data_IF_255183111581
#
_entry.id   IF_255183111581
#
_cell.length_a   1.000
_cell.length_b   1.000
_cell.length_c   1.000
_cell.angle_alpha   90.00
_cell.angle_beta   90.00
_cell.angle_gamma   90.00
#
_symmetry.space_group_name_H-M   'P 1'
#
loop_
_entity.id
_entity.type
_entity.pdbx_description
1 polymer ?
#
# COMPACT_ATOMS: atom_id res chain seq x y z
N UNK A 1 -33.37 -24.66 9.76
CA UNK A 1 -34.15 -23.48 9.71
C UNK A 1 -35.91 -23.58 10.06
N UNK A 2 -35.74 -23.19 11.42
CA UNK A 2 -37.14 -23.16 11.81
C UNK A 2 -38.31 -22.79 11.40
N UNK A 3 -39.51 -23.20 12.20
CA UNK A 3 -40.51 -23.41 10.85
C UNK A 3 -41.45 -22.04 11.28
N UNK A 4 -41.03 -21.25 12.30
CA UNK A 4 -41.29 -19.94 12.22
C UNK A 4 -40.75 -18.86 11.49
N UNK A 5 -39.26 -19.15 11.42
CA UNK A 5 -39.03 -18.20 10.50
C UNK A 5 -39.45 -18.58 8.92
N UNK A 6 -40.09 -19.58 8.43
CA UNK A 6 -40.07 -19.72 7.19
C UNK A 6 -41.93 -19.40 7.30
N UNK A 7 -42.36 -18.75 7.88
CA UNK A 7 -43.78 -17.99 7.73
C UNK A 7 -43.57 -16.34 7.64
N UNK A 8 -42.50 -15.80 8.23
CA UNK A 8 -42.06 -14.74 8.63
C UNK A 8 -41.87 -13.67 7.09
N UNK A 9 -40.55 -14.46 6.45
CA UNK A 9 -39.92 -13.88 4.87
C UNK A 9 -40.76 -14.11 3.76
N UNK A 10 -40.77 -13.27 3.18
CA UNK A 10 -41.96 -13.11 1.94
C UNK A 10 -41.04 -14.15 0.75
N UNK A 11 -42.54 -14.80 0.42
CA UNK A 11 -42.19 -15.85 -0.35
C UNK A 11 -41.48 -15.41 -1.86
N UNK A 12 -41.19 -14.78 -2.12
CA UNK A 12 -40.26 -13.97 -3.47
C UNK A 12 -39.08 -14.29 -3.08
N UNK A 13 -38.98 -13.66 -2.03
CA UNK A 13 -37.16 -13.28 -1.32
C UNK A 13 -36.71 -14.77 -0.92
N UNK A 14 -37.88 -15.67 -0.16
CA UNK A 14 -37.58 -16.77 -0.02
C UNK A 14 -37.26 -18.04 -1.19
N UNK A 15 -37.94 -17.73 -2.58
CA UNK A 15 -37.65 -18.31 -3.39
C UNK A 15 -36.24 -18.49 -4.29
N UNK A 16 -36.15 -16.38 -4.09
CA UNK A 16 -34.60 -16.26 -4.86
C UNK A 16 -33.23 -16.91 -3.95
N UNK A 17 -33.99 -16.54 -2.34
CA UNK A 17 -32.07 -17.12 -1.40
C UNK A 17 -32.12 -18.57 -1.59
N UNK A 18 -33.45 -19.30 -1.83
CA UNK A 18 -33.30 -20.90 -2.13
C UNK A 18 -32.65 -21.02 -3.52
N UNK A 19 -32.81 -20.27 -4.56
CA UNK A 19 -32.53 -20.99 -5.31
C UNK A 19 -31.15 -21.07 -6.13
N UNK A 20 -30.19 -22.11 -6.61
CA UNK A 20 -29.00 -22.14 -7.08
C UNK A 20 -28.44 -20.98 -7.99
N UNK A 21 -29.06 -20.00 -8.49
CA UNK A 21 -28.55 -19.35 -9.22
C UNK A 21 -28.14 -17.42 -8.61
N UNK A 22 -28.97 -18.03 -6.75
CA UNK A 22 -28.73 -16.83 -6.45
C UNK A 22 -27.17 -17.20 -5.19
N UNK A 23 -27.30 -18.36 -5.38
CA UNK A 23 -25.74 -19.30 -4.42
C UNK A 23 -24.41 -19.01 -5.61
N UNK A 24 -24.89 -19.21 -6.77
CA UNK A 24 -23.85 -18.83 -8.11
C UNK A 24 -23.34 -17.71 -8.19
N UNK A 25 -24.54 -16.89 -8.20
CA UNK A 25 -24.15 -15.33 -8.05
C UNK A 25 -23.22 -14.73 -6.49
N UNK A 26 -23.82 -15.10 -5.55
CA UNK A 26 -23.22 -14.90 -4.33
C UNK A 26 -21.56 -15.51 -4.52
N UNK A 27 -21.14 -16.53 -4.78
CA UNK A 27 -19.95 -17.19 -4.83
C UNK A 27 -19.12 -16.28 -6.18
N UNK A 28 -20.05 -15.95 -6.80
CA UNK A 28 -19.23 -14.91 -8.24
C UNK A 28 -18.68 -13.47 -7.38
N UNK A 29 -19.55 -12.96 -6.93
CA UNK A 29 -19.57 -11.76 -6.48
C UNK A 29 -18.55 -11.99 -5.11
N UNK A 30 -18.28 -13.30 -4.50
CA UNK A 30 -17.12 -13.29 -3.30
C UNK A 30 -16.00 -13.42 -3.94
N UNK A 31 -15.52 -14.27 -4.90
CA UNK A 31 -14.30 -14.15 -6.06
C UNK A 31 -14.13 -12.84 -6.16
N UNK A 32 -15.07 -12.13 -6.70
CA UNK A 32 -14.04 -10.61 -6.96
C UNK A 32 -14.09 -9.62 -5.97
N UNK A 33 -14.78 -9.81 -4.62
CA UNK A 33 -14.30 -9.40 -3.38
C UNK A 33 -13.27 -9.53 -2.99
N UNK A 34 -12.69 -10.97 -2.64
CA UNK A 34 -11.22 -11.80 -2.17
C UNK A 34 -10.52 -10.97 -2.38
N UNK A 35 -10.12 -10.27 -3.66
CA UNK A 35 -8.73 -10.01 -3.80
C UNK A 35 -8.93 -8.56 -3.25
N UNK A 36 -10.09 -7.77 -3.18
CA UNK A 36 -10.28 -6.27 -3.29
C UNK A 36 -9.97 -6.38 -1.20
N UNK A 37 -10.55 -7.08 -0.85
CA UNK A 37 -10.14 -7.27 0.74
C UNK A 37 -8.45 -7.56 1.74
N UNK A 38 -8.21 -8.75 0.54
CA UNK A 38 -6.58 -9.15 0.43
C UNK A 38 -5.91 -7.45 0.38
N UNK A 39 -6.26 -6.77 -0.77
CA UNK A 39 -5.69 -5.82 -1.02
C UNK A 39 -5.85 -4.82 -0.14
N UNK A 40 -6.91 -4.22 0.86
CA UNK A 40 -7.10 -3.49 1.72
C UNK A 40 -6.18 -4.04 3.27
N UNK A 41 -6.36 -5.29 3.28
CA UNK A 41 -5.69 -6.01 4.89
C UNK A 41 -4.15 -5.33 4.58
N UNK A 42 -3.56 -5.60 2.97
CA UNK A 42 -1.66 -5.64 2.86
C UNK A 42 -1.95 -3.67 3.38
N UNK A 43 -2.72 -2.78 2.44
CA UNK A 43 -2.74 -1.49 2.07
C UNK A 43 -3.07 -0.40 4.28
N UNK A 44 -3.84 -1.91 4.65
CA UNK A 44 -3.92 -0.95 6.44
C UNK A 44 -2.95 -1.87 7.23
N UNK A 45 -1.80 -2.14 6.89
CA UNK A 45 -0.98 -2.90 7.55
C UNK A 45 0.15 -2.22 8.16
N UNK A 46 0.96 -2.41 9.13
CA UNK A 46 2.15 -1.61 9.78
C UNK A 46 3.00 -1.59 9.09
N UNK A 47 2.89 -2.72 8.43
CA UNK A 47 4.44 -2.63 7.26
C UNK A 47 4.10 -2.26 5.65
N UNK A 48 3.09 -1.83 5.88
CA UNK A 48 2.30 -1.06 4.32
C UNK A 48 3.68 -0.20 3.63
N UNK A 49 4.69 -0.30 3.44
CA UNK A 49 5.17 0.99 2.80
C UNK A 49 4.32 1.40 1.14
N UNK A 50 5.05 2.81 1.01
CA UNK A 50 4.42 2.91 -0.31
C UNK A 50 5.11 2.56 -1.37
N UNK A 51 6.08 1.45 -1.70
CA UNK A 51 6.59 0.86 -2.28
C UNK A 51 5.49 -0.26 -2.97
N UNK A 52 5.09 -0.93 -1.58
CA UNK A 52 4.25 -2.20 -2.08
C UNK A 52 3.12 -2.09 -2.87
N UNK A 53 2.13 -0.80 -2.91
CA UNK A 53 1.00 -0.20 -3.16
C UNK A 53 1.09 -0.79 -4.89
N UNK A 54 2.11 0.16 -5.60
CA UNK A 54 2.35 -0.79 -7.17
C UNK A 54 2.09 -2.29 -7.40
N UNK A 55 2.83 -2.96 -6.54
CA UNK A 55 2.99 -4.36 -6.94
C UNK A 55 1.74 -4.98 -6.93
N UNK A 56 1.06 -4.68 -5.50
CA UNK A 56 -0.23 -4.91 -5.02
C UNK A 56 -1.25 -4.53 -5.90
N UNK A 57 -1.35 -3.83 -6.46
CA UNK A 57 -2.83 -2.94 -6.85
C UNK A 57 -2.57 -3.78 -8.61
N UNK A 58 -1.41 -4.30 -9.25
CA UNK A 58 -1.67 -4.67 -10.47
C UNK A 58 -1.53 -6.12 -9.84
N UNK A 59 -1.04 -6.74 -8.75
CA UNK A 59 -1.96 -8.11 -8.35
C UNK A 59 -3.34 -8.05 -8.18
N UNK A 60 -4.32 -7.16 -7.46
CA UNK A 60 -5.54 -7.01 -7.56
C UNK A 60 -5.81 -6.78 -9.16
N UNK A 61 -5.34 -5.95 -10.03
CA UNK A 61 -6.10 -6.15 -11.31
C UNK A 61 -5.64 -7.52 -12.19
N UNK A 62 -4.77 -8.21 -12.24
CA UNK A 62 -4.56 -9.43 -12.50
C UNK A 62 -5.71 -10.20 -12.33
N UNK A 63 -5.68 -10.70 -11.06
CA UNK A 63 -6.73 -11.89 -9.71
C UNK A 63 -7.92 -11.21 -10.72
N UNK A 64 -8.72 -9.95 -10.57
CA UNK A 64 -10.29 -9.59 -11.41
C UNK A 64 -10.07 -9.95 -12.59
N UNK A 65 -8.90 -9.54 -13.74
CA UNK A 65 -9.14 -10.32 -14.77
C UNK A 65 -9.16 -11.61 -15.01
N UNK A 66 -8.57 -12.17 -14.21
CA UNK A 66 -9.08 -14.01 -14.46
C UNK A 66 -10.16 -14.39 -14.62
N UNK A 67 -11.22 -13.56 -13.63
CA UNK A 67 -12.54 -13.76 -12.77
C UNK A 67 -13.56 -13.58 -14.62
N UNK A 68 -14.61 -14.28 -15.09
CA UNK A 68 -15.12 -14.26 -16.42
C UNK A 68 -16.56 -13.98 -15.92
N UNK A 69 -17.17 -13.00 -16.48
CA UNK A 69 -18.85 -13.24 -16.05
C UNK A 69 -19.46 -11.93 -16.58
N UNK A 70 -20.45 -11.78 -17.10
CA UNK A 70 -21.26 -10.86 -17.76
C UNK A 70 -21.35 -9.38 -16.99
N UNK A 71 -20.55 -8.90 -16.05
CA UNK A 71 -20.44 -7.67 -15.33
C UNK A 71 -18.79 -7.75 -15.00
N UNK A 72 -18.15 -8.45 -15.77
CA UNK A 72 -16.33 -8.13 -15.30
C UNK A 72 -15.99 -6.83 -15.94
N UNK A 73 -16.44 -6.60 -17.48
CA UNK A 73 -15.93 -5.18 -17.50
C UNK A 73 -16.54 -3.70 -16.93
N UNK A 74 -17.17 -4.51 -16.39
CA UNK A 74 -17.78 -2.90 -15.22
C UNK A 74 -16.97 -3.11 -14.13
N UNK A 75 -16.85 -4.14 -13.32
CA UNK A 75 -16.05 -4.12 -12.65
C UNK A 75 -14.02 -3.68 -12.93
N UNK A 76 -13.88 -4.04 -13.45
CA UNK A 76 -12.46 -3.56 -14.16
C UNK A 76 -12.71 -2.22 -14.22
N UNK A 77 -13.44 -1.72 -14.52
CA UNK A 77 -13.45 -0.51 -15.27
C UNK A 77 -13.54 0.55 -14.10
N UNK A 78 -14.33 -0.37 -13.22
CA UNK A 78 -13.77 0.35 -11.45
C UNK A 78 -12.98 0.64 -11.00
N UNK A 79 -12.24 -0.54 -10.95
CA UNK A 79 -10.88 -1.07 -10.42
C UNK A 79 -9.76 0.21 -10.84
N UNK A 80 -10.11 0.46 -12.64
CA UNK A 80 -8.99 1.20 -13.69
C UNK A 80 -9.42 2.92 -12.55
N UNK A 81 -10.81 3.28 -12.59
CA UNK A 81 -11.13 4.46 -11.82
C UNK A 81 -10.64 4.79 -10.31
N UNK A 82 -10.57 3.73 -9.90
CA UNK A 82 -10.14 3.61 -8.74
C UNK A 82 -8.07 3.70 -8.74
N UNK A 83 -7.82 3.14 -9.13
CA UNK A 83 -6.55 3.20 -9.41
C UNK A 83 -6.08 4.66 -10.24
N UNK A 84 -6.46 5.45 -11.05
CA UNK A 84 -6.51 6.22 -11.54
C UNK A 84 -6.42 7.20 -10.29
N UNK A 85 -7.70 7.46 -9.59
CA UNK A 85 -7.92 8.26 -8.77
C UNK A 85 -6.60 8.76 -7.69
N UNK A 86 -6.37 7.10 -6.97
CA UNK A 86 -5.43 7.05 -6.15
C UNK A 86 -3.97 6.94 -6.52
N UNK A 87 -3.63 6.95 -7.88
CA UNK A 87 -2.21 7.45 -8.10
C UNK A 87 -1.33 8.40 -8.09
N UNK A 88 -0.31 7.86 -7.52
CA UNK A 88 0.65 9.36 -7.48
C UNK A 88 2.11 8.81 -8.00
N UNK A 89 3.12 9.70 -8.59
CA UNK A 89 3.98 8.71 -9.46
C UNK A 89 5.02 8.35 -8.81
N UNK A 90 5.07 8.84 -7.12
CA UNK A 90 6.39 9.00 -6.16
C UNK A 90 5.61 7.23 -5.51
N UNK A 91 4.29 6.57 -6.13
CA UNK A 91 4.15 5.46 -6.00
C UNK A 91 5.17 4.33 -6.40
N UNK A 92 5.34 4.63 -8.15
CA UNK A 92 6.15 4.15 -8.93
C UNK A 92 7.87 4.07 -8.51
N UNK A 93 8.05 5.73 -8.36
CA UNK A 93 9.90 5.35 -7.49
C UNK A 93 9.93 4.91 -6.51
N UNK A 94 8.62 4.82 -5.31
CA UNK A 94 9.10 4.19 -4.16
C UNK A 94 9.24 2.75 -4.58
N UNK A 95 8.43 1.84 -5.78
CA UNK A 95 8.83 1.10 -6.02
C UNK A 95 9.84 0.27 -6.53
N UNK A 96 10.46 1.31 -7.41
CA UNK A 96 12.09 1.39 -8.40
C UNK A 96 12.91 1.07 -6.99
N UNK A 97 12.48 2.07 -6.46
CA UNK A 97 13.71 2.20 -5.30
C UNK A 97 13.84 0.87 -4.42
N UNK A 98 12.81 0.02 -4.49
CA UNK A 98 12.51 -0.79 -3.24
C UNK A 98 13.78 -2.39 -3.64
N UNK A 99 14.21 -2.75 -3.34
CA UNK A 99 15.28 -3.76 -3.19
C UNK A 99 14.05 -4.54 -3.28
N UNK A 100 12.95 -5.37 -2.76
CA UNK A 100 12.44 -6.67 -2.76
C UNK A 100 11.63 -6.57 -4.10
N UNK A 101 11.87 -5.54 -4.83
CA UNK A 101 11.17 -5.66 -6.21
C UNK A 101 11.72 -5.34 -7.29
N UNK A 102 13.04 -5.57 -7.15
CA UNK A 102 14.14 -5.13 -8.36
C UNK A 102 13.96 -6.02 -9.33
N UNK A 103 13.76 -7.33 -9.30
CA UNK A 103 13.30 -8.30 -10.21
C UNK A 103 12.21 -8.33 -11.00
N UNK A 104 11.13 -8.00 -10.04
CA UNK A 104 9.68 -7.95 -10.71
C UNK A 104 9.87 -6.65 -11.50
N UNK A 105 10.36 -5.59 -11.37
CA UNK A 105 10.58 -3.93 -11.55
C UNK A 105 11.77 -4.25 -12.94
N UNK A 106 11.97 -5.29 -13.70
CA UNK A 106 13.13 -5.13 -14.67
C UNK A 106 12.07 -5.59 -16.04
N UNK A 107 10.43 -6.21 -16.06
CA UNK A 107 10.30 -6.12 -16.93
C UNK A 107 10.05 -4.58 -17.74
N UNK A 108 10.33 -4.98 -19.02
CA UNK A 108 10.63 -3.58 -20.05
C UNK A 108 9.39 -2.52 -20.00
N UNK A 109 8.27 -2.84 -19.70
CA UNK A 109 6.93 -1.88 -20.00
C UNK A 109 7.31 -1.09 -18.56
N UNK A 110 7.14 -1.73 -17.55
CA UNK A 110 7.31 -1.18 -15.82
C UNK A 110 8.60 -0.37 -15.81
N UNK A 111 9.16 -0.94 -16.42
CA UNK A 111 11.34 -0.34 -15.89
C UNK A 111 11.08 1.24 -17.17
N UNK A 112 10.31 0.91 -18.29
CA UNK A 112 10.14 2.22 -19.16
C UNK A 112 9.40 3.61 -18.14
N UNK A 113 7.91 2.81 -18.13
CA UNK A 113 7.35 3.68 -17.33
C UNK A 113 8.20 4.09 -16.00
N UNK A 114 8.75 3.68 -14.89
CA UNK A 114 9.05 4.13 -13.76
C UNK A 114 10.48 4.54 -14.20
N UNK A 115 11.61 4.50 -15.17
CA UNK A 115 12.40 5.55 -15.48
C UNK A 115 11.40 6.80 -16.11
N UNK A 116 10.59 7.01 -16.59
CA UNK A 116 9.93 8.50 -16.94
C UNK A 116 9.11 8.93 -15.81
N UNK A 117 8.84 8.24 -15.01
CA UNK A 117 7.91 8.84 -13.54
C UNK A 117 9.55 8.97 -12.79
N UNK A 118 10.10 8.61 -12.33
CA UNK A 118 11.15 8.97 -12.04
C UNK A 118 11.51 10.34 -12.02
N UNK A 119 12.08 10.30 -13.24
CA UNK A 119 13.02 11.57 -14.16
C UNK A 119 11.31 12.84 -13.77
N UNK A 120 10.30 12.75 -14.54
CA UNK A 120 9.61 13.93 -14.19
C UNK A 120 9.72 14.17 -12.44
N UNK A 121 9.26 13.11 -11.57
CA UNK A 121 9.51 13.46 -10.45
C UNK A 121 10.43 14.22 -9.90
N UNK A 122 11.66 13.68 -10.46
CA UNK A 122 12.94 14.35 -9.91
C UNK A 122 13.55 16.24 -10.50
N UNK A 123 12.38 15.86 -11.77
CA UNK A 123 12.52 17.33 -12.54
C UNK A 123 11.74 18.66 -12.02
N UNK A 124 10.07 17.58 -11.31
CA UNK A 124 9.71 19.13 -10.58
C UNK A 124 10.23 19.05 -8.96
N UNK A 125 10.99 18.56 -8.72
CA UNK A 125 11.33 18.66 -7.21
C UNK A 125 13.10 19.29 -6.48
N UNK A 126 13.86 19.03 -7.73
CA UNK A 126 14.98 19.28 -7.73
C UNK A 126 15.94 19.60 -8.87
N UNK A 127 17.01 20.70 -8.91
CA UNK A 127 17.18 21.27 -10.18
C UNK A 127 18.26 20.65 -10.96
N UNK A 128 18.09 20.84 -12.23
CA UNK A 128 18.56 20.13 -13.58
C UNK A 128 20.09 18.85 -12.91
N UNK A 129 20.69 19.42 -12.77
CA UNK A 129 22.21 18.77 -12.49
C UNK A 129 21.79 17.64 -11.54
N UNK A 130 21.00 17.76 -10.25
CA UNK A 130 20.53 17.10 -9.06
C UNK A 130 19.67 15.64 -9.59
N UNK A 131 18.95 16.10 -10.57
CA UNK A 131 18.03 15.22 -11.10
C UNK A 131 18.70 14.38 -12.13
N UNK A 132 19.87 14.56 -13.01
CA UNK A 132 21.05 14.04 -13.54
C UNK A 132 21.22 12.63 -12.89
N UNK A 133 21.81 13.80 -11.91
CA UNK A 133 22.68 13.08 -10.93
C UNK A 133 22.10 11.50 -10.09
N UNK A 134 21.04 12.18 -9.91
CA UNK A 134 19.62 11.04 -9.31
C UNK A 134 19.90 9.99 -10.21
N UNK A 135 19.36 10.49 -11.10
CA UNK A 135 18.98 9.18 -12.52
C UNK A 135 20.23 8.72 -12.70
N UNK A 136 21.13 9.08 -12.89
CA UNK A 136 22.32 7.98 -13.13
C UNK A 136 22.74 6.88 -11.97
N UNK A 137 22.57 7.14 -10.22
CA UNK A 137 22.88 6.72 -9.49
C UNK A 137 21.50 5.82 -9.33
N UNK A 138 20.14 5.68 -9.98
CA UNK A 138 19.24 4.85 -10.12
C UNK A 138 19.49 3.81 -11.17
N UNK A 139 20.38 4.45 -11.86
CA UNK A 139 20.54 3.11 -13.13
C UNK A 139 21.39 2.19 -12.24
N UNK A 140 22.92 3.08 -11.88
CA UNK A 140 23.88 2.37 -10.82
C UNK A 140 23.90 0.86 -10.22
N UNK A 141 22.23 1.86 -9.11
CA UNK A 141 21.73 0.73 -8.51
C UNK A 141 21.18 -0.55 -9.08
N UNK A 142 20.14 0.02 -9.41
CA UNK A 142 19.41 -1.29 -10.76
C UNK A 142 20.40 -2.14 -11.64
N UNK A 143 21.18 -1.65 -11.71
CA UNK A 143 22.25 -2.70 -12.20
C UNK A 143 23.44 -3.40 -11.13
N UNK A 144 23.27 -3.33 -10.17
CA UNK A 144 23.77 -3.65 -8.91
C UNK A 144 25.44 -3.42 -9.15
N UNK A 145 25.72 -2.39 -9.64
CA UNK A 145 27.15 -1.88 -10.19
C UNK A 145 27.51 -1.22 -8.74
N UNK A 146 29.05 -0.94 -8.59
CA UNK A 146 29.77 -0.24 -7.49
C UNK A 146 28.82 1.37 -7.62
N UNK A 147 28.22 1.48 -6.33
CA UNK A 147 28.83 1.06 -4.48
C UNK A 147 28.33 0.05 -4.18
N UNK A 148 26.84 -0.65 -5.18
CA UNK A 148 25.70 -1.54 -4.70
C UNK A 148 25.75 -3.10 -5.57
N UNK A 149 27.00 -3.09 -5.46
CA UNK A 149 27.56 -4.73 -6.26
C UNK A 149 28.02 -5.49 -4.58
N UNK A 150 27.63 -5.33 -3.38
CA UNK A 150 27.77 -6.35 -1.95
C UNK A 150 26.45 -7.36 -2.26
N UNK A 151 26.32 -7.90 -2.16
CA UNK A 151 25.85 -9.71 -2.18
C UNK A 151 24.81 -10.08 -1.03
N UNK A 152 26.08 -9.67 0.25
CA UNK A 152 25.56 -9.69 1.39
C UNK A 152 24.55 -8.68 2.26
N UNK A 153 25.01 -7.24 1.05
CA UNK A 153 23.91 -6.39 1.75
C UNK A 153 22.50 -6.92 0.99
N UNK A 154 22.61 -6.92 -0.39
CA UNK A 154 21.51 -7.64 -1.11
C UNK A 154 20.08 -8.89 -0.81
N UNK A 155 21.08 -10.15 -0.29
CA UNK A 155 20.69 -11.05 0.49
C UNK A 155 19.21 -10.23 1.50
N UNK A 156 20.13 -9.66 2.61
CA UNK A 156 19.32 -8.51 3.74
C UNK A 156 18.23 -8.16 3.44
N UNK A 157 18.10 -7.65 2.17
CA UNK A 157 16.60 -6.91 1.32
C UNK A 157 15.56 -7.94 2.09
N UNK A 158 15.57 -8.82 1.84
CA UNK A 158 14.65 -9.99 2.87
C UNK A 158 13.72 -9.77 4.18
N UNK A 159 15.02 -9.47 4.68
CA UNK A 159 14.90 -9.54 6.31
C UNK A 159 14.59 -7.69 6.88
N UNK A 160 15.41 -6.84 6.50
CA UNK A 160 15.69 -5.68 6.88
C UNK A 160 14.35 -4.33 6.22
N UNK A 161 13.56 -3.80 6.73
CA UNK A 161 12.98 -3.12 6.12
C UNK A 161 13.42 -1.93 5.06
N UNK A 162 12.98 -1.75 4.10
CA UNK A 162 13.92 -1.05 2.68
C UNK A 162 14.49 0.01 3.40
N UNK A 163 13.78 0.81 4.28
CA UNK A 163 14.57 2.15 4.63
C UNK A 163 15.80 2.50 5.09
N UNK A 164 16.18 0.97 6.09
CA UNK A 164 17.13 0.64 7.20
C UNK A 164 17.93 -0.40 5.91
N UNK A 165 17.34 -0.64 4.77
CA UNK A 165 18.19 -1.49 3.57
C UNK A 165 19.07 -0.39 3.51
N UNK A 166 18.81 0.77 2.70
CA UNK A 166 19.59 1.65 2.31
C UNK A 166 20.63 2.73 2.81
N UNK A 167 20.22 2.41 4.33
CA UNK A 167 21.39 2.70 4.93
C UNK A 167 22.54 2.08 5.31
N UNK A 168 22.57 0.72 4.64
CA UNK A 168 23.71 0.30 4.40
C UNK A 168 24.49 0.38 3.56
N UNK A 169 24.16 1.70 2.52
CA UNK A 169 25.31 1.61 1.13
C UNK A 169 25.72 3.03 1.46
N UNK A 170 26.67 3.49 0.91
CA UNK A 170 27.37 4.19 0.88
C UNK A 170 26.45 5.72 1.13
N UNK A 171 26.63 6.87 1.49
CA UNK A 171 25.76 8.13 1.46
C UNK A 171 25.80 8.99 0.15
N UNK A 172 24.57 8.49 -0.35
CA UNK A 172 24.30 9.51 -1.93
C UNK A 172 22.95 10.35 -1.95
N UNK A 173 23.08 10.87 -3.06
CA UNK A 173 21.51 11.82 -3.47
C UNK A 173 20.52 10.58 -3.36
N UNK A 174 20.72 9.75 -4.39
CA UNK A 174 19.23 8.27 -4.09
C UNK A 174 19.52 7.68 -3.21
N UNK A 175 19.94 7.62 -2.25
CA UNK A 175 20.13 6.89 -0.41
C UNK A 175 19.23 7.39 0.15
N UNK A 176 19.82 9.31 0.06
CA UNK A 176 18.92 9.98 1.03
C UNK A 176 17.42 10.24 0.34
N UNK A 177 17.47 10.17 -0.61
CA UNK A 177 15.99 9.98 -1.59
C UNK A 177 15.29 8.87 -1.03
N UNK A 178 15.51 7.82 -0.98
CA UNK A 178 15.01 6.68 -1.16
C UNK A 178 15.15 6.29 0.38
N UNK A 179 15.62 6.70 1.19
CA UNK A 179 15.35 6.77 2.65
C UNK A 179 13.70 7.21 2.89
N UNK A 180 13.79 8.62 2.90
CA UNK A 180 12.59 9.39 2.75
C UNK A 180 11.48 8.77 2.09
N UNK A 181 11.83 8.46 0.93
CA UNK A 181 10.58 7.77 0.08
C UNK A 181 9.75 6.73 0.79
N UNK A 182 10.53 5.69 0.94
CA UNK A 182 10.81 4.71 1.16
C UNK A 182 10.01 4.57 2.89
N UNK A 183 10.15 5.61 3.34
CA UNK A 183 10.02 6.09 5.16
C UNK A 183 8.28 6.22 5.27
N UNK A 184 7.54 6.67 3.97
CA UNK A 184 6.42 6.97 3.73
C UNK A 184 5.52 5.95 4.17
N UNK A 185 5.19 5.90 5.52
CA UNK A 185 3.90 4.66 5.69
C UNK A 185 2.51 5.13 4.64
N UNK A 186 1.94 4.45 4.36
CA UNK A 186 1.27 4.34 3.04
C UNK A 186 -0.03 4.60 3.93
N UNK A 187 -0.86 4.07 5.20
CA UNK A 187 -2.08 4.25 5.45
C UNK A 187 -2.41 5.08 6.71
N UNK A 188 -3.49 5.74 6.36
CA UNK A 188 -3.76 6.81 7.39
C UNK A 188 -4.14 6.04 9.05
N UNK A 189 -4.58 4.31 8.36
CA UNK A 189 -4.54 3.48 9.89
C UNK A 189 -3.53 3.76 11.01
N UNK A 190 -2.59 4.10 10.47
CA UNK A 190 -1.06 4.67 11.25
C UNK A 190 -1.86 5.75 12.25
N UNK A 191 -2.40 6.87 11.50
CA UNK A 191 -3.26 7.78 12.26
C UNK A 191 -4.32 7.30 13.26
N UNK A 192 -5.11 6.35 12.38
CA UNK A 192 -6.26 6.20 13.35
C UNK A 192 -6.27 5.19 14.81
N UNK A 193 -5.02 5.05 14.73
CA UNK A 193 -4.38 3.88 16.05
C UNK A 193 -4.25 5.60 17.05
N UNK A 194 -3.88 6.75 16.43
CA UNK A 194 -3.25 7.98 17.59
C UNK A 194 -5.00 8.81 16.93
N UNK A 195 -5.61 8.12 16.43
CA UNK A 195 -7.52 8.64 16.67
C UNK A 195 -8.45 7.45 17.90
N UNK A 196 -8.16 6.52 17.60
CA UNK A 196 -8.34 5.60 18.74
C UNK A 196 -7.89 6.02 20.21
N UNK A 197 -6.69 6.70 20.36
CA UNK A 197 -5.87 6.96 21.20
C UNK A 197 -6.91 8.55 22.18
N UNK A 198 -6.66 9.24 20.63
CA UNK A 198 -7.53 10.28 21.11
C UNK A 198 -9.08 10.41 22.15
N UNK A 199 -9.76 9.27 20.91
CA UNK A 199 -10.91 8.92 21.46
C UNK A 199 -11.50 8.25 23.43
N UNK A 200 -9.86 7.80 23.29
CA UNK A 200 -9.73 6.77 24.67
C UNK A 200 -9.86 8.28 25.34
N UNK A 201 -8.64 8.97 25.37
CA UNK A 201 -8.28 10.08 26.19
C UNK A 201 -9.24 11.35 26.36
N UNK A 202 -9.96 11.42 25.51
CA UNK A 202 -10.89 12.46 24.81
C UNK A 202 -12.37 12.14 24.33
N UNK A 203 -13.00 11.69 25.29
CA UNK A 203 -14.10 10.80 24.65
C UNK A 203 -15.63 12.23 25.50
N UNK A 204 -16.86 11.73 24.56
CA UNK A 204 -18.22 12.20 24.90
C UNK A 204 -17.92 12.51 26.76
N UNK A 205 -17.53 11.71 27.30
CA UNK A 205 -17.65 11.64 28.92
C UNK A 205 -16.74 12.51 29.67
N UNK A 206 -15.85 12.08 29.06
CA UNK A 206 -14.56 13.09 29.56
C UNK A 206 -13.69 13.69 28.54
N UNK A 207 -14.77 15.01 28.49
CA UNK A 207 -14.17 16.23 27.24
C UNK A 207 -13.60 17.70 27.99
N UNK A 208 -13.17 17.09 29.40
CA UNK A 208 -12.79 18.59 30.20
C UNK A 208 -11.09 18.94 29.27
N UNK A 209 -10.50 18.35 29.13
CA UNK A 209 -9.40 18.43 28.32
C UNK A 209 -9.23 19.34 27.55
N UNK A 210 -8.61 20.28 28.04
CA UNK A 210 -8.08 21.37 26.84
C UNK A 210 -7.40 20.68 25.27
N UNK A 211 -8.03 21.24 24.23
CA UNK A 211 -7.19 20.53 22.65
C UNK A 211 -5.17 20.25 23.11
N UNK A 212 -4.48 21.42 23.51
CA UNK A 212 -3.14 21.31 23.83
C UNK A 212 -3.09 20.40 25.07
N UNK A 213 -3.67 20.14 26.04
CA UNK A 213 -3.28 19.18 27.07
C UNK A 213 -3.93 17.37 26.42
N UNK A 214 -4.45 17.19 25.74
CA UNK A 214 -4.64 16.28 24.91
C UNK A 214 -3.84 15.47 23.97
N UNK A 215 -3.58 16.61 22.96
CA UNK A 215 -1.94 16.68 22.37
C UNK A 215 -0.99 15.76 22.86
N UNK A 216 -0.07 16.77 24.13
CA UNK A 216 0.48 16.28 24.97
C UNK A 216 0.62 14.61 25.58
N UNK A 217 -1.03 14.50 26.13
CA UNK A 217 -0.61 13.37 26.14
C UNK A 217 -1.27 11.80 25.62
N UNK A 218 -1.45 12.39 24.51
CA UNK A 218 -1.51 11.26 23.48
C UNK A 218 -0.11 11.54 22.49
N UNK A 219 1.06 12.27 22.58
CA UNK A 219 2.34 11.79 22.68
C UNK A 219 2.67 11.32 23.26
N UNK A 220 2.70 11.82 25.05
CA UNK A 220 3.29 10.64 25.86
C UNK A 220 2.69 9.43 25.56
N UNK A 221 1.71 8.94 25.14
CA UNK A 221 0.97 7.42 25.34
C UNK A 221 1.53 6.90 24.18
N UNK A 222 2.23 7.59 22.97
CA UNK A 222 2.27 6.76 22.06
C UNK A 222 3.93 6.66 22.30
N UNK A 223 4.19 7.72 22.60
CA UNK A 223 6.13 7.18 22.78
C UNK A 223 6.14 6.40 23.73
N UNK A 224 5.56 6.33 24.96
CA UNK A 224 5.35 5.26 26.11
C UNK A 224 5.11 4.00 25.73
N UNK A 225 4.22 3.23 24.44
CA UNK A 225 3.93 2.36 23.70
C UNK A 225 5.32 1.88 23.10
N UNK A 226 6.14 2.76 22.08
CA UNK A 226 6.87 2.23 21.37
C UNK A 226 7.99 2.13 22.21
N UNK A 227 8.61 2.43 23.12
CA UNK A 227 9.49 2.45 24.20
C UNK A 227 8.99 1.16 25.14
N UNK A 228 8.26 0.73 24.99
CA UNK A 228 7.15 -0.85 26.02
C UNK A 228 7.77 -1.80 25.17
N UNK A 229 7.58 -1.40 23.29
CA UNK A 229 8.50 -2.65 22.50
C UNK A 229 7.11 -3.94 22.56
N UNK A 230 6.21 -3.59 22.54
CA UNK A 230 5.09 -4.39 22.06
C UNK A 230 4.29 -3.96 20.84
#
# INVERSE_FOLDING_TARGET
MDSEIRQKINREVRNNVLSEEFWEMANLITKFLEPMVVALKLFESDSSTLSTVYSNFKKLMNKVSEISCNFSDNIQQLIQKRWEYSYHPVMMVAYMLDPRFLEESKDADIEAIGYTEFTEFANKRFGREESIKLFAELVTFRQKNSPYDNETIWLSSSVLNSSIWWQTWPKSELQQLAIKILSILMSSAAAERKFSTFGFIHNKIRNRLQNDRVKKLVFIYGNLWIHKGV
#
